data_IF_835999149308
#
_entry.id   IF_835999149308
#
_cell.length_a   1.000
_cell.length_b   1.000
_cell.length_c   1.000
_cell.angle_alpha   90.00
_cell.angle_beta   90.00
_cell.angle_gamma   90.00
#
_symmetry.space_group_name_H-M   'P 1'
#
loop_
_entity.id
_entity.type
_entity.pdbx_description
1 polymer ?
#
# COMPACT_ATOMS: atom_id res chain seq x y z
N UNK A 1 41.72 8.11 -28.72
CA UNK A 1 41.90 7.15 -27.68
C UNK A 1 40.75 7.72 -27.03
N UNK A 2 39.34 7.12 -26.79
CA UNK A 2 38.49 8.06 -26.10
C UNK A 2 38.87 7.34 -24.51
N UNK A 3 38.79 8.23 -23.73
CA UNK A 3 38.28 7.74 -21.97
C UNK A 3 37.26 7.10 -21.73
N UNK A 4 37.11 5.93 -21.21
CA UNK A 4 35.61 5.04 -20.73
C UNK A 4 36.06 5.47 -19.25
N UNK A 5 34.99 6.98 -19.21
CA UNK A 5 34.37 7.29 -17.95
C UNK A 5 33.60 6.27 -16.90
N UNK A 6 34.44 5.57 -16.21
CA UNK A 6 33.77 4.69 -15.19
C UNK A 6 33.19 5.59 -14.36
N UNK A 7 31.38 5.46 -14.53
CA UNK A 7 30.43 6.20 -13.57
C UNK A 7 31.09 5.43 -12.30
N UNK A 8 30.95 6.37 -11.08
CA UNK A 8 30.99 6.44 -9.97
C UNK A 8 29.94 5.44 -9.38
N UNK A 9 29.69 4.69 -8.76
CA UNK A 9 28.88 3.81 -8.02
C UNK A 9 28.35 4.70 -7.02
N UNK A 10 26.80 4.64 -7.09
CA UNK A 10 25.73 5.28 -6.72
C UNK A 10 25.47 4.89 -5.54
N UNK A 11 25.32 5.48 -4.14
CA UNK A 11 25.09 4.88 -3.25
C UNK A 11 23.75 4.53 -3.27
N UNK A 12 22.90 3.68 -3.09
CA UNK A 12 21.65 3.14 -2.96
C UNK A 12 20.86 3.86 -1.75
N UNK A 13 19.79 4.52 -2.67
CA UNK A 13 18.87 5.47 -1.42
C UNK A 13 18.15 4.38 -0.88
N UNK A 14 17.75 5.08 0.50
CA UNK A 14 17.14 4.14 1.51
C UNK A 14 15.23 4.24 1.38
N UNK A 15 14.93 2.87 1.29
CA UNK A 15 13.74 2.53 1.11
C UNK A 15 12.64 3.26 1.97
N UNK A 16 11.63 3.48 1.23
CA UNK A 16 10.45 4.77 2.28
C UNK A 16 9.00 3.23 2.26
N UNK A 17 8.48 3.29 3.80
CA UNK A 17 8.09 2.55 3.82
C UNK A 17 7.09 2.84 3.23
N UNK A 18 6.15 2.03 3.07
CA UNK A 18 4.89 1.95 1.55
C UNK A 18 3.96 0.34 2.31
N UNK A 19 2.40 1.12 1.92
CA UNK A 19 1.55 -0.44 2.00
C UNK A 19 1.02 -0.30 0.72
N UNK A 20 0.34 -1.53 0.56
CA UNK A 20 -0.30 -2.07 -0.74
C UNK A 20 -1.74 -2.60 -0.27
N UNK A 21 -2.87 -2.86 -1.09
CA UNK A 21 -3.80 -3.44 -1.16
C UNK A 21 -4.16 -4.36 -1.79
N UNK A 22 -4.33 -6.17 -1.76
CA UNK A 22 -4.88 -6.39 -2.56
C UNK A 22 -6.48 -6.58 -2.52
N UNK A 23 -7.11 -6.02 -2.96
CA UNK A 23 -8.63 -6.46 -3.15
C UNK A 23 -9.32 -7.72 -3.71
N UNK A 24 -9.74 -8.86 -3.60
CA UNK A 24 -9.41 -9.92 -3.63
C UNK A 24 -11.28 -10.85 -3.39
N UNK A 25 -11.88 -10.97 -4.78
CA UNK A 25 -13.45 -11.78 -4.85
C UNK A 25 -13.36 -12.55 -5.31
N UNK A 26 -14.14 -14.07 -5.01
CA UNK A 26 -14.40 -15.09 -5.88
C UNK A 26 -14.44 -14.67 -7.08
N UNK A 27 -14.62 -15.80 -8.27
CA UNK A 27 -14.61 -15.22 -9.50
C UNK A 27 -15.77 -16.18 -9.43
N UNK A 28 -17.29 -15.59 -10.06
CA UNK A 28 -17.81 -16.53 -10.72
C UNK A 28 -18.42 -17.56 -11.15
N UNK A 29 -18.77 -18.83 -10.79
CA UNK A 29 -18.68 -20.45 -11.60
C UNK A 29 -18.61 -20.48 -12.79
N UNK A 30 -17.91 -21.01 -13.14
CA UNK A 30 -17.23 -21.59 -14.57
C UNK A 30 -15.98 -20.39 -14.98
N UNK A 31 -15.54 -19.74 -14.29
CA UNK A 31 -14.27 -19.16 -14.41
C UNK A 31 -13.22 -20.33 -14.42
N UNK A 32 -11.99 -19.01 -15.11
CA UNK A 32 -10.65 -20.43 -15.72
C UNK A 32 -9.91 -20.42 -14.27
N UNK A 33 -9.89 -19.15 -13.34
CA UNK A 33 -9.03 -19.14 -12.18
C UNK A 33 -10.35 -18.69 -11.09
N UNK A 34 -10.46 -18.58 -9.89
CA UNK A 34 -11.31 -19.05 -8.75
C UNK A 34 -11.33 -18.07 -8.22
N UNK A 35 -10.26 -16.54 -8.46
CA UNK A 35 -10.21 -15.51 -7.85
C UNK A 35 -9.89 -14.48 -8.37
N UNK A 36 -10.79 -13.20 -8.47
CA UNK A 36 -10.78 -11.94 -8.89
C UNK A 36 -9.73 -11.16 -8.12
N UNK A 37 -8.88 -10.27 -9.02
CA UNK A 37 -8.05 -8.89 -8.25
C UNK A 37 -7.90 -8.10 -8.67
N UNK A 38 -8.27 -6.91 -8.09
CA UNK A 38 -8.42 -5.89 -8.52
C UNK A 38 -7.33 -4.77 -8.56
N UNK A 39 -6.93 -4.21 -9.68
CA UNK A 39 -5.80 -3.55 -9.95
C UNK A 39 -6.40 -2.12 -10.41
N UNK A 40 -5.40 -1.29 -9.99
CA UNK A 40 -5.42 -0.04 -11.04
C UNK A 40 -4.53 0.54 -12.23
N UNK A 41 -5.32 1.12 -13.21
CA UNK A 41 -4.01 1.89 -14.24
C UNK A 41 -3.43 2.64 -13.72
N UNK A 42 -2.42 3.04 -13.51
CA UNK A 42 -1.74 3.87 -12.53
C UNK A 42 -1.66 5.63 -13.94
N UNK A 43 -1.68 6.64 -13.64
CA UNK A 43 -1.77 7.71 -14.23
C UNK A 43 -0.31 7.89 -15.36
N UNK A 44 -0.32 7.76 -16.55
CA UNK A 44 0.55 8.08 -17.54
C UNK A 44 1.33 8.84 -17.34
N UNK A 45 0.87 10.13 -16.77
CA UNK A 45 1.63 11.62 -16.38
C UNK A 45 2.59 11.34 -15.02
N UNK A 46 2.74 10.18 -14.55
CA UNK A 46 3.13 9.89 -12.88
C UNK A 46 4.65 9.67 -13.73
N UNK A 47 5.68 10.03 -12.75
CA UNK A 47 7.12 10.25 -12.94
C UNK A 47 7.68 9.08 -12.89
N UNK A 48 7.25 7.70 -12.45
CA UNK A 48 7.61 6.50 -11.92
C UNK A 48 6.42 5.67 -12.64
N UNK A 49 6.59 4.65 -13.08
CA UNK A 49 5.84 3.42 -13.66
C UNK A 49 4.60 3.85 -14.28
N UNK A 50 4.17 5.50 -15.10
CA UNK A 50 2.97 5.58 -15.52
C UNK A 50 2.57 5.04 -16.22
N UNK A 51 1.75 4.57 -16.52
CA UNK A 51 0.61 3.83 -17.52
C UNK A 51 0.52 2.25 -17.18
N UNK A 52 1.48 1.44 -16.10
CA UNK A 52 1.47 0.06 -15.41
C UNK A 52 0.29 0.17 -14.26
N UNK A 53 -0.34 -1.17 -14.43
CA UNK A 53 -1.10 -1.84 -13.67
C UNK A 53 -0.28 -2.39 -12.41
N UNK A 54 -1.00 -1.72 -11.19
CA UNK A 54 -1.00 -1.98 -9.95
C UNK A 54 -1.73 -1.89 -9.16
N UNK A 55 -1.51 -2.84 -7.60
CA UNK A 55 -2.88 -2.42 -6.72
C UNK A 55 -2.65 -1.11 -6.09
N UNK A 56 -3.37 -0.53 -5.40
CA UNK A 56 -3.76 0.69 -5.15
C UNK A 56 -2.56 0.85 -3.69
N UNK A 57 -1.76 1.59 -3.24
CA UNK A 57 -0.90 1.38 -2.40
C UNK A 57 -0.09 2.85 -2.35
N UNK A 58 0.69 3.38 -1.56
CA UNK A 58 1.00 4.48 -1.30
C UNK A 58 2.38 4.65 -0.39
N UNK A 59 3.10 5.70 -0.17
CA UNK A 59 4.10 6.25 1.45
C UNK A 59 3.26 5.75 2.44
N UNK A 60 3.56 5.03 3.61
CA UNK A 60 2.84 5.79 4.87
C UNK A 60 3.16 7.29 5.13
N UNK A 61 2.12 7.76 5.93
CA UNK A 61 2.35 9.44 5.96
C UNK A 61 2.72 8.98 7.75
N UNK A 62 3.05 9.93 8.50
CA UNK A 62 3.33 10.47 9.49
C UNK A 62 1.96 10.20 10.27
N UNK A 63 0.28 11.13 9.41
CA UNK A 63 -0.84 11.12 10.21
C UNK A 63 -1.38 9.61 10.36
N UNK A 64 -1.21 8.87 9.15
CA UNK A 64 -1.57 7.22 9.37
C UNK A 64 -1.19 6.55 10.59
N UNK A 65 -0.32 7.22 11.91
CA UNK A 65 0.47 6.36 12.92
C UNK A 65 -0.89 7.27 13.75
N UNK A 66 -1.76 8.11 13.46
CA UNK A 66 -2.26 8.80 14.57
C UNK A 66 -3.60 8.55 15.23
N UNK A 67 -3.24 8.47 16.78
CA UNK A 67 -4.43 7.90 17.63
C UNK A 67 -5.90 7.80 16.76
N UNK A 68 -6.08 9.18 16.56
CA UNK A 68 -7.62 8.95 15.85
C UNK A 68 -7.99 8.27 14.50
N UNK A 69 -6.82 8.35 13.87
CA UNK A 69 -6.86 6.93 12.96
C UNK A 69 -7.30 5.75 13.52
N UNK A 70 -6.36 5.19 14.34
CA UNK A 70 -6.29 3.89 14.81
C UNK A 70 -7.72 3.61 15.06
N UNK A 71 -8.71 4.47 16.59
CA UNK A 71 -9.78 4.40 17.04
C UNK A 71 -10.93 3.78 15.87
N UNK A 72 -10.70 4.15 14.84
CA UNK A 72 -11.53 4.18 13.55
C UNK A 72 -11.14 2.37 12.80
N UNK A 73 -10.21 1.81 13.07
CA UNK A 73 -9.22 0.48 12.92
C UNK A 73 -10.56 -0.35 13.52
N UNK A 74 -10.85 -1.54 13.07
CA UNK A 74 -11.58 -2.84 13.16
C UNK A 74 -11.00 -3.77 12.70
N UNK A 75 -10.98 -5.28 13.33
CA UNK A 75 -10.74 -6.39 13.44
C UNK A 75 -9.00 -6.38 13.42
N UNK A 76 -8.10 -5.81 12.68
CA UNK A 76 -6.92 -5.91 13.44
C UNK A 76 -6.46 -4.70 14.53
N UNK A 77 -6.01 -5.43 15.67
CA UNK A 77 -5.49 -4.62 16.95
C UNK A 77 -4.29 -4.36 16.62
N UNK A 78 -3.72 -3.41 17.16
CA UNK A 78 -2.44 -2.56 17.24
C UNK A 78 -1.36 -3.60 17.46
N UNK A 79 -1.67 -4.55 18.98
CA UNK A 79 -0.56 -5.26 19.20
C UNK A 79 -0.92 -6.73 18.29
N UNK A 80 -1.70 -7.19 17.65
CA UNK A 80 -2.13 -7.60 16.23
C UNK A 80 -0.80 -7.38 15.36
N UNK A 81 -1.37 -6.26 14.24
CA UNK A 81 -0.17 -5.30 13.59
C UNK A 81 1.17 -5.55 13.72
N UNK A 82 2.00 -5.27 15.13
CA UNK A 82 2.71 -5.48 15.34
C UNK A 82 3.66 -7.16 15.50
N UNK A 83 2.67 -7.92 15.97
CA UNK A 83 3.17 -9.19 15.72
C UNK A 83 3.40 -9.73 14.44
N UNK A 84 2.70 -8.80 13.30
CA UNK A 84 2.47 -9.60 11.83
C UNK A 84 3.62 -8.71 11.10
N UNK A 85 3.85 -7.45 11.20
CA UNK A 85 4.60 -6.72 10.56
C UNK A 85 6.14 -6.08 11.15
N UNK A 86 6.99 -6.75 11.81
CA UNK A 86 8.17 -6.13 12.35
C UNK A 86 9.03 -5.48 11.43
N UNK A 87 10.08 -4.56 12.01
CA UNK A 87 11.10 -3.59 11.10
C UNK A 87 10.35 -2.71 10.55
N UNK A 88 9.44 -2.09 10.99
CA UNK A 88 8.61 -0.72 10.67
C UNK A 88 9.32 0.67 10.91
N UNK A 89 10.27 0.38 11.10
CA UNK A 89 11.21 1.71 12.55
C UNK A 89 10.74 3.14 12.13
N UNK A 90 10.31 3.58 13.68
CA UNK A 90 9.26 5.50 13.97
C UNK A 90 8.08 5.34 13.19
N UNK A 91 7.35 4.24 13.48
CA UNK A 91 6.21 4.64 12.77
C UNK A 91 4.93 3.38 13.23
N UNK A 92 4.10 3.39 13.79
CA UNK A 92 3.38 2.22 14.53
C UNK A 92 3.46 1.21 13.63
N UNK A 93 2.94 -0.08 13.27
CA UNK A 93 2.55 -1.43 12.19
C UNK A 93 1.33 -0.91 11.91
N UNK A 94 0.09 -0.47 12.35
CA UNK A 94 -0.85 -0.73 11.83
C UNK A 94 -1.19 0.70 11.23
N UNK A 95 -0.63 2.07 11.13
CA UNK A 95 -0.31 2.93 10.18
C UNK A 95 -0.34 2.09 9.13
N UNK A 96 0.18 1.21 8.44
CA UNK A 96 0.58 0.40 6.95
C UNK A 96 -0.66 0.05 7.01
N UNK A 97 -1.91 -0.33 7.90
CA UNK A 97 -2.91 -0.78 7.66
C UNK A 97 -3.88 0.55 7.01
N UNK A 98 -3.76 1.66 7.89
CA UNK A 98 -4.61 2.68 7.79
C UNK A 98 -3.94 3.39 6.12
N UNK A 99 -2.77 3.08 6.01
CA UNK A 99 -2.07 3.53 4.80
C UNK A 99 -3.05 3.32 3.23
N UNK A 100 -2.71 2.24 3.73
CA UNK A 100 -3.42 1.12 2.75
C UNK A 100 -4.97 1.14 2.20
N UNK A 101 -5.85 1.54 3.14
CA UNK A 101 -7.14 1.84 3.05
C UNK A 101 -7.42 3.49 2.25
N UNK A 102 -6.38 4.38 3.01
CA UNK A 102 -5.99 5.40 2.89
C UNK A 102 -5.67 5.55 1.16
N UNK A 103 -5.22 4.84 0.57
CA UNK A 103 -4.31 4.91 -0.33
C UNK A 103 -5.74 4.13 -1.64
N UNK A 104 -6.38 3.53 -1.17
CA UNK A 104 -7.62 2.31 -1.49
C UNK A 104 -8.92 3.48 -1.90
N UNK A 105 -8.90 4.83 -0.96
CA UNK A 105 -10.06 5.29 -1.03
C UNK A 105 -9.44 6.29 -2.56
N UNK A 106 -8.02 7.40 -1.85
CA UNK A 106 -7.96 8.06 -2.78
C UNK A 106 -7.03 7.86 -4.08
N UNK A 107 -6.85 6.59 -4.63
CA UNK A 107 -6.96 5.90 -5.79
C UNK A 107 -8.03 5.36 -6.92
N UNK A 108 -9.16 4.88 -6.05
CA UNK A 108 -10.01 4.12 -6.60
C UNK A 108 -11.16 4.74 -6.55
N UNK A 109 -11.41 5.50 -5.12
CA UNK A 109 -12.98 5.64 -4.81
C UNK A 109 -13.30 4.23 -3.86
N UNK A 110 -12.74 3.20 -3.69
CA UNK A 110 -13.07 2.31 -2.41
C UNK A 110 -12.52 2.86 -1.37
N UNK A 111 -13.75 2.77 -0.71
CA UNK A 111 -13.29 2.76 1.09
C UNK A 111 -14.30 1.65 1.98
N UNK A 112 -13.04 0.90 2.68
CA UNK A 112 -13.29 -0.30 3.00
C UNK A 112 -13.92 0.26 4.85
N UNK A 113 -15.18 0.31 5.30
CA UNK A 113 -15.70 0.58 6.13
C UNK A 113 -16.93 0.03 6.98
N UNK A 114 -16.98 -0.38 8.03
CA UNK A 114 -18.09 -0.77 9.17
C UNK A 114 -19.02 0.54 9.10
N UNK A 115 -20.35 0.27 9.61
CA UNK A 115 -21.06 0.93 10.40
C UNK A 115 -20.90 0.86 11.56
N UNK A 116 -21.65 1.46 12.43
CA UNK A 116 -21.57 1.65 13.98
C UNK A 116 -21.61 0.61 14.45
N UNK A 117 -21.98 -0.71 13.81
CA UNK A 117 -22.52 -2.18 14.62
C UNK A 117 -21.03 -3.27 14.20
N UNK A 118 -20.32 -2.45 13.40
CA UNK A 118 -19.31 -3.45 12.78
C UNK A 118 -19.39 -4.30 11.21
#
# INVERSE_FOLDING_TARGET
MSASQTRAPKTPVEPKPAASVVLVREAPPGSPEPLEVYMIRRNRNMRFLGGYYAFPGGKVDLADGAPDAFARCRGVEAAEAEAILSGHEGMPALAFWVTAVRELLEESGVLLACDQGG
#
